data_IF_985093065143
#
_entry.id   IF_985093065143
#
_cell.length_a   1.000
_cell.length_b   1.000
_cell.length_c   1.000
_cell.angle_alpha   90.00
_cell.angle_beta   90.00
_cell.angle_gamma   90.00
#
_symmetry.space_group_name_H-M   'P 1'
#
loop_
_entity.id
_entity.type
_entity.pdbx_description
1 polymer ?
#
# COMPACT_ATOMS: atom_id res chain seq x y z
N UNK A 1 -10.95 13.62 -28.39
CA UNK A 1 -10.81 13.95 -27.36
C UNK A 1 -9.49 13.60 -26.25
N UNK A 2 -8.16 12.43 -26.75
CA UNK A 2 -6.96 12.10 -26.29
C UNK A 2 -6.19 12.98 -26.80
N UNK A 3 -6.60 13.10 -28.66
CA UNK A 3 -5.36 13.53 -29.29
C UNK A 3 -5.48 15.38 -29.15
N UNK A 4 -6.61 15.94 -28.80
CA UNK A 4 -6.51 17.28 -28.22
C UNK A 4 -5.93 17.80 -27.12
N UNK A 5 -5.40 16.82 -26.68
CA UNK A 5 -4.23 17.30 -25.31
C UNK A 5 -2.89 16.68 -25.53
N UNK A 6 -2.98 16.16 -26.64
CA UNK A 6 -1.64 15.38 -26.99
C UNK A 6 -0.54 16.43 -28.13
N UNK A 7 -1.14 17.46 -28.66
CA UNK A 7 -0.52 18.43 -29.52
C UNK A 7 0.59 19.15 -29.26
N UNK A 8 0.56 19.38 -27.69
CA UNK A 8 1.84 20.07 -27.06
C UNK A 8 2.30 19.50 -25.76
N UNK A 9 3.51 19.92 -25.38
CA UNK A 9 3.92 19.38 -24.03
C UNK A 9 3.52 20.23 -22.46
N UNK A 10 1.63 20.13 -22.55
CA UNK A 10 1.34 20.84 -21.53
C UNK A 10 0.86 20.02 -20.36
N UNK A 11 1.25 18.78 -20.44
CA UNK A 11 0.67 17.86 -19.22
C UNK A 11 1.37 18.04 -17.80
N UNK A 12 0.97 17.42 -17.10
CA UNK A 12 1.79 17.33 -15.79
C UNK A 12 3.01 16.05 -15.74
N UNK A 13 4.41 16.47 -16.23
CA UNK A 13 5.38 15.48 -16.22
C UNK A 13 5.86 14.96 -14.91
N UNK A 14 5.96 13.21 -15.97
CA UNK A 14 6.23 11.98 -15.15
C UNK A 14 7.54 11.99 -14.87
N UNK A 15 7.91 11.72 -16.33
CA UNK A 15 9.33 11.82 -16.67
C UNK A 15 9.95 12.41 -17.64
N UNK A 16 11.73 12.49 -17.85
CA UNK A 16 12.35 12.77 -18.92
C UNK A 16 11.06 13.05 -20.90
N UNK A 17 10.54 11.80 -20.90
CA UNK A 17 9.66 11.70 -22.05
C UNK A 17 7.99 11.32 -21.69
N UNK A 18 7.95 11.48 -20.91
CA UNK A 18 6.20 11.14 -20.49
C UNK A 18 5.48 12.32 -19.84
N UNK A 19 4.51 12.51 -19.91
CA UNK A 19 3.49 13.27 -19.34
C UNK A 19 2.05 12.89 -19.09
N UNK A 20 1.02 13.29 -18.00
CA UNK A 20 -0.14 13.38 -18.05
C UNK A 20 -0.98 14.23 -18.11
N UNK A 21 -1.79 14.29 -19.30
CA UNK A 21 -2.63 15.74 -19.79
C UNK A 21 -3.93 15.67 -18.97
N UNK A 22 -4.95 14.32 -19.21
CA UNK A 22 -5.98 14.02 -18.79
C UNK A 22 -6.09 12.97 -18.07
N UNK A 23 -6.86 13.01 -16.81
CA UNK A 23 -7.66 11.40 -16.71
C UNK A 23 -9.31 11.33 -17.04
N UNK A 24 -9.61 10.45 -17.39
CA UNK A 24 -11.17 10.79 -18.26
C UNK A 24 -11.91 9.46 -17.72
N UNK A 25 -13.11 9.31 -16.71
CA UNK A 25 -13.81 8.33 -16.94
C UNK A 25 -14.68 8.37 -17.34
N UNK A 26 -15.80 7.72 -18.14
CA UNK A 26 -16.73 8.43 -18.60
C UNK A 26 -17.29 9.69 -19.28
N UNK A 27 -17.92 10.46 -18.55
CA UNK A 27 -18.19 11.81 -19.01
C UNK A 27 -17.24 12.97 -18.22
N UNK A 28 -16.75 12.44 -17.14
CA UNK A 28 -15.98 12.99 -16.57
C UNK A 28 -14.84 12.95 -16.57
N UNK A 29 -14.09 14.24 -16.67
CA UNK A 29 -12.57 14.17 -17.70
C UNK A 29 -12.37 15.35 -16.63
N UNK A 30 -10.78 15.06 -15.93
CA UNK A 30 -9.81 16.03 -15.30
C UNK A 30 -8.82 16.57 -16.20
N UNK A 31 -8.61 17.61 -16.78
CA UNK A 31 -7.37 18.02 -17.10
C UNK A 31 -6.45 18.40 -16.34
N UNK A 32 -5.06 18.46 -16.49
CA UNK A 32 -3.90 18.93 -15.35
C UNK A 32 -2.67 19.52 -16.51
N UNK A 33 -2.45 20.61 -15.58
CA UNK A 33 -1.32 21.32 -15.98
C UNK A 33 -0.59 21.91 -15.00
N UNK A 34 0.33 22.72 -15.91
CA UNK A 34 1.86 23.12 -15.55
C UNK A 34 1.57 24.76 -14.94
N UNK A 35 0.68 25.29 -15.75
CA UNK A 35 0.71 26.87 -15.99
C UNK A 35 -0.65 27.05 -16.09
N UNK A 36 -1.16 28.34 -15.99
CA UNK A 36 -2.55 29.05 -16.19
C UNK A 36 -2.26 28.87 -17.63
N UNK A 37 -1.54 29.58 -18.17
CA UNK A 37 -2.12 29.67 -20.21
C UNK A 37 -1.88 28.06 -20.53
N UNK A 38 -1.43 27.17 -20.04
CA UNK A 38 -1.70 25.83 -20.31
C UNK A 38 -2.85 25.40 -20.16
N UNK A 39 -3.37 25.84 -19.17
CA UNK A 39 -4.87 24.94 -18.80
C UNK A 39 -5.94 26.07 -19.73
N UNK A 40 -5.80 27.12 -19.74
CA UNK A 40 -6.40 27.72 -20.74
C UNK A 40 -6.38 27.08 -22.19
N UNK A 41 -5.51 27.17 -22.55
CA UNK A 41 -4.71 26.55 -24.15
C UNK A 41 -6.14 24.97 -23.83
N UNK A 42 -5.41 24.23 -22.87
CA UNK A 42 -6.21 22.74 -22.84
C UNK A 42 -7.77 22.96 -23.16
N UNK A 43 -7.94 23.57 -22.25
CA UNK A 43 -9.69 24.41 -21.96
C UNK A 43 -10.26 24.43 -23.09
N UNK A 44 -9.98 25.52 -23.91
CA UNK A 44 -10.48 25.92 -25.21
C UNK A 44 -10.40 24.93 -26.55
N UNK A 45 -9.25 23.74 -26.14
CA UNK A 45 -8.86 23.13 -27.30
C UNK A 45 -9.70 21.80 -27.20
N UNK A 46 -9.88 21.71 -25.50
CA UNK A 46 -11.04 20.31 -25.40
C UNK A 46 -12.32 21.01 -25.89
N UNK A 47 -13.16 22.63 -25.61
CA UNK A 47 -14.44 22.94 -26.00
C UNK A 47 -14.37 23.15 -27.41
N UNK A 48 -13.40 23.00 -28.40
CA UNK A 48 -13.45 23.09 -29.69
C UNK A 48 -14.09 21.48 -29.99
N UNK A 49 -13.47 20.80 -30.24
CA UNK A 49 -13.55 19.40 -30.34
C UNK A 49 -14.65 18.79 -29.64
N UNK A 50 -15.23 18.79 -28.32
CA UNK A 50 -16.35 18.48 -27.59
C UNK A 50 -17.69 19.06 -28.53
N UNK A 51 -17.55 20.42 -29.15
CA UNK A 51 -19.04 20.93 -30.01
C UNK A 51 -18.38 20.35 -31.48
N UNK A 52 -17.52 19.71 -31.86
CA UNK A 52 -17.14 18.92 -33.30
C UNK A 52 -17.93 17.77 -33.31
N UNK A 53 -17.77 17.05 -31.54
CA UNK A 53 -18.42 15.50 -31.38
C UNK A 53 -19.43 15.30 -31.56
N UNK A 54 -20.32 16.46 -30.86
CA UNK A 54 -21.78 16.44 -30.04
C UNK A 54 -21.98 16.87 -28.44
N UNK A 55 -20.88 16.14 -27.89
CA UNK A 55 -21.08 16.65 -26.38
C UNK A 55 -21.04 18.00 -26.25
N UNK A 56 -21.99 18.77 -25.41
CA UNK A 56 -21.85 20.13 -24.63
C UNK A 56 -21.25 20.02 -23.52
N UNK A 57 -20.11 21.17 -23.12
CA UNK A 57 -19.30 20.98 -22.07
C UNK A 57 -20.50 21.63 -20.62
N UNK A 58 -20.84 21.40 -19.80
CA UNK A 58 -21.45 21.42 -18.80
C UNK A 58 -20.70 22.82 -17.82
N UNK A 59 -21.09 24.06 -18.40
CA UNK A 59 -20.00 25.18 -17.41
C UNK A 59 -20.34 24.91 -15.91
N UNK A 60 -21.48 25.22 -15.82
CA UNK A 60 -22.19 24.90 -14.56
C UNK A 60 -21.32 23.79 -12.99
N UNK A 61 -20.99 22.58 -13.98
CA UNK A 61 -20.28 21.31 -13.40
C UNK A 61 -19.04 21.71 -13.42
N UNK A 62 -18.09 22.46 -14.78
CA UNK A 62 -16.87 22.67 -14.63
C UNK A 62 -16.23 23.71 -13.74
N UNK A 63 -15.48 22.29 -12.79
CA UNK A 63 -14.65 23.53 -11.36
C UNK A 63 -13.22 23.99 -11.82
N UNK A 64 -12.37 24.45 -11.72
CA UNK A 64 -10.92 24.95 -11.70
C UNK A 64 -10.32 24.65 -10.45
N UNK A 65 -9.74 23.65 -9.82
CA UNK A 65 -8.85 23.57 -8.49
C UNK A 65 -7.29 23.91 -8.88
N UNK A 66 -6.90 24.68 -8.32
CA UNK A 66 -5.66 25.68 -8.06
C UNK A 66 -4.71 25.00 -7.34
N UNK A 67 -3.42 23.88 -7.14
CA UNK A 67 -2.52 23.57 -6.47
C UNK A 67 -1.86 24.70 -6.04
N UNK A 68 -1.77 25.37 -4.67
CA UNK A 68 -0.24 26.66 -4.76
C UNK A 68 -0.29 26.97 -5.55
N UNK A 69 -1.30 27.89 -6.91
CA UNK A 69 -0.75 28.61 -7.63
C UNK A 69 -1.33 30.02 -6.77
N UNK A 70 -0.11 31.18 -6.87
CA UNK A 70 -0.20 32.25 -6.99
C UNK A 70 -1.65 33.57 -7.71
N UNK A 71 -1.44 32.77 -9.17
CA UNK A 71 -2.11 33.23 -10.04
C UNK A 71 -3.67 33.35 -10.09
N UNK A 72 -4.50 34.50 -9.70
CA UNK A 72 -5.81 34.05 -9.90
C UNK A 72 -6.53 34.91 -10.92
N UNK A 73 -6.06 34.95 -11.69
CA UNK A 73 -6.65 35.05 -13.07
C UNK A 73 -7.44 33.94 -13.07
N UNK A 74 -8.80 34.19 -13.75
CA UNK A 74 -9.62 33.08 -14.41
C UNK A 74 -9.94 32.15 -15.83
N UNK A 75 -9.73 30.93 -15.35
CA UNK A 75 -9.86 29.97 -16.51
C UNK A 75 -11.57 30.40 -17.15
N UNK A 76 -11.01 30.78 -18.47
CA UNK A 76 -12.76 31.26 -19.17
C UNK A 76 -13.02 29.47 -20.16
N UNK A 77 -14.41 30.00 -20.76
CA UNK A 77 -14.92 28.87 -21.47
C UNK A 77 -16.18 29.10 -22.11
N UNK A 78 -15.75 29.63 -23.23
CA UNK A 78 -17.12 30.27 -24.38
C UNK A 78 -17.04 31.53 -23.69
N UNK A 79 -15.97 32.27 -23.34
CA UNK A 79 -15.88 33.69 -22.74
C UNK A 79 -16.94 33.80 -21.32
N UNK A 80 -17.26 32.89 -20.62
CA UNK A 80 -17.83 32.60 -19.22
C UNK A 80 -17.12 31.92 -18.37
N UNK A 81 -16.56 32.47 -17.35
CA UNK A 81 -15.51 32.37 -16.07
C UNK A 81 -15.85 31.00 -15.35
N UNK A 82 -14.58 30.16 -15.22
CA UNK A 82 -15.28 28.88 -14.67
C UNK A 82 -14.94 29.34 -13.05
N UNK A 83 -15.83 28.51 -12.48
CA UNK A 83 -15.67 28.54 -11.04
C UNK A 83 -14.53 28.48 -10.51
N UNK A 84 -13.85 28.97 -9.47
CA UNK A 84 -12.41 28.46 -8.64
C UNK A 84 -12.93 27.92 -7.28
N UNK A 85 -12.34 26.57 -7.46
CA UNK A 85 -13.08 25.84 -5.84
C UNK A 85 -11.62 25.44 -5.23
N UNK A 86 -12.10 25.63 -3.72
CA UNK A 86 -10.62 25.01 -2.88
C UNK A 86 -10.96 23.38 -2.69
N UNK A 87 -11.96 22.88 -3.14
CA UNK A 87 -12.56 21.19 -3.38
C UNK A 87 -12.90 20.96 -3.80
N UNK A 88 -13.17 19.88 -4.28
CA UNK A 88 -13.95 19.11 -5.53
C UNK A 88 -14.23 17.76 -5.08
N UNK A 89 -15.32 16.85 -5.64
CA UNK A 89 -15.62 15.53 -5.58
C UNK A 89 -15.42 14.87 -6.81
N UNK A 90 -14.27 14.06 -7.38
CA UNK A 90 -13.88 13.55 -8.40
C UNK A 90 -14.13 11.69 -7.74
N UNK A 91 -14.97 11.00 -8.72
CA UNK A 91 -15.60 9.23 -8.61
C UNK A 91 -15.67 9.43 -7.26
N UNK A 92 -15.81 10.34 -6.16
CA UNK A 92 -16.51 10.16 -5.25
C UNK A 92 -15.58 10.57 -4.35
N UNK A 93 -14.20 11.01 -4.32
CA UNK A 93 -13.20 11.11 -3.44
C UNK A 93 -13.14 12.69 -3.19
N UNK A 94 -13.00 13.11 -2.51
CA UNK A 94 -12.93 14.68 -2.15
C UNK A 94 -11.19 15.28 -2.03
N UNK A 95 -11.17 15.81 -3.35
CA UNK A 95 -9.72 16.33 -3.39
C UNK A 95 -9.82 17.53 -3.25
N UNK A 96 -8.66 18.25 -2.04
CA UNK A 96 -8.51 19.41 -1.54
C UNK A 96 -7.40 20.25 -2.10
N UNK A 97 -7.36 21.40 -2.39
CA UNK A 97 -5.94 22.46 -2.69
C UNK A 97 -4.68 21.91 -1.78
N UNK A 98 -5.04 21.86 -0.21
CA UNK A 98 -3.85 21.19 0.42
C UNK A 98 -3.42 19.99 0.10
N UNK A 99 -4.11 19.04 -0.96
CA UNK A 99 -3.75 18.05 -0.76
C UNK A 99 -3.62 16.68 -0.29
N UNK A 100 -4.45 17.07 0.90
CA UNK A 100 -5.17 15.92 2.33
C UNK A 100 -5.46 14.86 1.55
N UNK A 101 -6.32 14.18 3.00
CA UNK A 101 -6.96 12.93 2.74
C UNK A 101 -7.91 13.58 4.03
N UNK A 102 -7.97 14.73 4.92
CA UNK A 102 -9.11 14.60 5.80
C UNK A 102 -10.44 14.90 5.45
N UNK A 103 -10.53 16.27 4.41
CA UNK A 103 -12.10 15.83 3.84
C UNK A 103 -12.45 15.36 3.49
N UNK A 104 -11.75 13.74 2.72
CA UNK A 104 -12.37 13.13 2.29
C UNK A 104 -12.59 12.12 3.36
N UNK A 105 -11.67 11.86 4.13
CA UNK A 105 -12.25 10.76 5.44
C UNK A 105 -13.26 11.64 6.52
N UNK A 106 -13.80 12.81 6.59
CA UNK A 106 -14.55 13.29 7.08
C UNK A 106 -15.59 13.42 6.86
N UNK A 107 -15.97 13.04 5.00
CA UNK A 107 -17.21 13.32 4.26
C UNK A 107 -17.30 11.83 4.70
N UNK A 108 -16.36 10.40 3.95
CA UNK A 108 -16.87 8.71 4.73
C UNK A 108 -17.30 8.95 5.85
N UNK A 109 -16.47 9.13 7.07
CA UNK A 109 -17.39 8.76 7.96
C UNK A 109 -18.68 9.78 8.34
N UNK A 110 -19.12 10.64 7.70
CA UNK A 110 -20.44 11.16 7.57
C UNK A 110 -21.59 10.44 6.63
N UNK A 111 -20.95 9.70 5.32
CA UNK A 111 -21.85 8.84 4.99
C UNK A 111 -21.63 7.07 5.53
N UNK A 112 -20.94 6.79 6.22
CA UNK A 112 -20.66 5.61 6.80
C UNK A 112 -21.97 5.96 8.14
N UNK A 113 -21.65 6.93 8.48
CA UNK A 113 -22.52 7.25 9.44
C UNK A 113 -24.07 6.90 9.63
N UNK A 114 -24.81 7.73 8.54
CA UNK A 114 -25.63 7.89 7.68
C UNK A 114 -26.01 6.40 7.24
N UNK A 115 -25.33 5.81 6.66
CA UNK A 115 -25.82 3.97 6.21
C UNK A 115 -25.82 2.99 8.20
N UNK A 116 -24.80 3.36 8.70
CA UNK A 116 -25.37 2.75 10.05
C UNK A 116 -26.60 3.34 10.88
N UNK A 117 -26.89 4.13 10.44
CA UNK A 117 -27.96 4.70 11.64
C UNK A 117 -29.26 4.14 10.84
N UNK A 118 -29.42 3.79 9.08
CA UNK A 118 -30.47 3.49 8.03
C UNK A 118 -30.57 1.99 8.74
N UNK A 119 -29.67 1.12 9.53
CA UNK A 119 -29.43 -0.21 9.04
C UNK A 119 -30.02 -0.20 11.79
N UNK A 120 -30.65 0.89 12.29
CA UNK A 120 -30.66 0.93 13.22
C UNK A 120 -31.26 -0.35 13.79
N UNK A 121 -32.47 -0.83 12.89
CA UNK A 121 -33.05 -2.12 13.14
C UNK A 121 -32.74 -3.36 13.34
N UNK A 122 -31.82 -3.67 12.90
CA UNK A 122 -30.52 -4.32 12.46
C UNK A 122 -29.83 -4.53 13.93
N UNK A 123 -29.10 -3.74 14.32
CA UNK A 123 -28.75 -3.40 15.88
C UNK A 123 -28.86 -3.71 16.69
N UNK A 124 -30.56 -3.68 16.95
CA UNK A 124 -30.85 -3.36 18.17
C UNK A 124 -32.03 -5.33 17.86
N UNK A 125 -31.69 -5.55 16.85
CA UNK A 125 -33.03 -6.71 16.76
C UNK A 125 -32.25 -7.78 17.41
N UNK A 126 -32.76 -8.67 18.75
CA UNK A 126 -32.54 -9.60 19.68
C UNK A 126 -32.24 -11.25 18.67
N UNK A 127 -32.83 -11.35 17.35
CA UNK A 127 -32.84 -12.74 16.64
C UNK A 127 -31.54 -12.29 15.66
N UNK A 128 -30.85 -11.46 15.17
CA UNK A 128 -30.14 -11.34 14.98
C UNK A 128 -28.26 -11.56 15.78
N UNK A 129 -27.95 -12.85 15.27
CA UNK A 129 -26.12 -12.82 15.55
C UNK A 129 -25.49 -12.05 15.75
N UNK A 130 -24.30 -11.36 17.12
CA UNK A 130 -23.39 -10.89 16.54
C UNK A 130 -22.81 -10.78 15.62
N UNK A 131 -22.56 -12.20 14.97
CA UNK A 131 -21.66 -12.34 13.89
C UNK A 131 -22.16 -11.73 12.24
N UNK A 132 -23.59 -12.15 12.20
CA UNK A 132 -24.21 -11.65 11.32
C UNK A 132 -23.85 -10.14 10.86
N UNK A 133 -24.82 -9.26 12.30
CA UNK A 133 -24.60 -8.32 12.27
C UNK A 133 -22.72 -7.43 12.36
N UNK A 134 -22.35 -7.48 12.63
CA UNK A 134 -20.72 -7.72 12.29
C UNK A 134 -20.63 -7.67 10.43
N UNK A 135 -20.69 -8.92 10.00
CA UNK A 135 -21.25 -8.97 8.62
C UNK A 135 -21.59 -7.89 8.11
N UNK A 136 -22.59 -7.89 8.37
CA UNK A 136 -23.60 -6.46 7.64
C UNK A 136 -23.13 -5.15 7.85
N UNK A 137 -22.14 -5.04 8.85
CA UNK A 137 -21.74 -3.73 9.17
C UNK A 137 -20.56 -3.65 8.46
N UNK A 138 -19.53 -5.04 8.12
CA UNK A 138 -18.07 -4.62 7.15
C UNK A 138 -18.40 -4.70 5.95
N UNK A 139 -20.15 -5.11 4.95
CA UNK A 139 -20.01 -5.21 3.83
C UNK A 139 -21.04 -3.50 3.49
N UNK A 140 -21.80 -3.03 4.78
CA UNK A 140 -21.93 -2.00 4.17
C UNK A 140 -21.56 -0.77 4.80
N UNK A 141 -21.66 -0.48 6.07
CA UNK A 141 -20.84 0.27 6.73
C UNK A 141 -19.65 0.70 6.52
N UNK A 142 -18.51 -0.17 6.94
CA UNK A 142 -17.30 -0.52 6.85
C UNK A 142 -16.73 0.14 5.47
N UNK A 143 -17.03 -1.16 4.51
CA UNK A 143 -17.11 -0.69 2.97
C UNK A 143 -17.30 1.19 2.50
N UNK A 144 -18.53 1.81 3.15
CA UNK A 144 -18.83 3.05 3.14
C UNK A 144 -17.69 3.60 3.07
N UNK A 145 -16.91 3.63 5.09
CA UNK A 145 -16.15 4.31 5.09
C UNK A 145 -14.76 4.15 4.75
N UNK A 146 -14.00 3.15 4.41
CA UNK A 146 -12.71 2.64 3.68
C UNK A 146 -12.74 2.95 2.15
N UNK A 147 -13.74 3.00 1.37
CA UNK A 147 -13.46 3.69 0.15
C UNK A 147 -12.56 4.45 -0.41
N UNK A 148 -12.04 3.92 -1.15
CA UNK A 148 -9.93 4.67 -1.33
C UNK A 148 -9.16 5.11 -0.42
N UNK A 149 -9.54 4.67 0.68
CA UNK A 149 -8.09 4.24 1.75
C UNK A 149 -7.05 3.86 1.66
N UNK A 150 -7.37 2.70 0.32
CA UNK A 150 -5.69 2.69 -0.25
C UNK A 150 -4.97 3.75 -0.63
N UNK A 151 -5.37 4.70 -1.15
CA UNK A 151 -4.63 6.15 -1.83
C UNK A 151 -4.80 7.14 -0.69
N UNK A 152 -5.12 7.15 0.31
CA UNK A 152 -4.96 7.78 1.58
C UNK A 152 -3.78 8.18 2.00
N UNK A 153 -3.11 9.69 2.31
CA UNK A 153 -1.94 10.23 3.21
C UNK A 153 -2.86 9.66 4.85
N UNK A 154 -2.78 8.50 5.28
CA UNK A 154 -2.64 8.00 6.89
C UNK A 154 -1.50 8.78 7.55
N UNK A 155 -2.34 9.71 8.41
CA UNK A 155 -1.59 10.28 9.59
C UNK A 155 -2.12 9.70 10.76
N UNK A 156 -1.79 9.43 12.03
CA UNK A 156 -2.24 8.57 13.12
C UNK A 156 -3.53 9.55 13.45
N UNK A 157 -3.27 11.00 13.66
CA UNK A 157 -4.57 11.43 13.72
C UNK A 157 -6.02 11.16 12.88
N UNK A 158 -5.79 10.75 11.23
CA UNK A 158 -6.93 10.46 10.63
C UNK A 158 -7.04 8.68 10.83
N UNK A 159 -6.09 8.20 10.93
CA UNK A 159 -5.71 6.41 11.28
C UNK A 159 -6.89 6.48 12.69
N UNK A 160 -6.82 7.18 13.64
CA UNK A 160 -7.22 7.81 15.06
C UNK A 160 -9.04 7.74 14.71
N UNK A 161 -9.29 9.00 14.47
CA UNK A 161 -10.39 9.59 13.81
C UNK A 161 -11.24 8.26 13.11
N UNK A 162 -11.31 7.30 12.26
CA UNK A 162 -11.58 6.26 11.98
C UNK A 162 -11.75 5.22 12.56
N UNK A 163 -10.68 4.45 13.22
CA UNK A 163 -10.66 4.03 14.47
C UNK A 163 -12.12 4.06 15.52
N UNK A 164 -12.11 5.40 15.80
CA UNK A 164 -12.96 5.84 16.98
C UNK A 164 -14.29 5.61 16.62
N UNK A 165 -14.74 6.22 15.53
CA UNK A 165 -15.86 5.53 14.64
C UNK A 165 -16.16 4.57 14.39
N UNK A 166 -15.55 3.21 14.08
CA UNK A 166 -15.76 2.19 14.25
C UNK A 166 -15.80 1.17 15.50
N UNK A 167 -14.96 1.64 16.28
CA UNK A 167 -15.08 1.42 17.57
C UNK A 167 -16.61 1.47 18.44
N UNK A 168 -16.91 2.90 18.11
CA UNK A 168 -18.46 3.37 18.35
C UNK A 168 -20.08 2.67 17.59
N UNK A 169 -19.37 2.19 17.09
CA UNK A 169 -20.22 1.67 15.68
C UNK A 169 -20.17 0.05 16.38
N UNK A 170 -19.55 -0.55 16.26
CA UNK A 170 -19.51 -1.97 17.27
C UNK A 170 -19.82 -2.08 18.65
N UNK A 171 -19.38 -1.53 19.54
CA UNK A 171 -19.63 -1.08 20.96
C UNK A 171 -21.39 -1.21 20.85
N UNK A 172 -22.12 -0.77 19.40
CA UNK A 172 -23.33 -0.62 19.38
C UNK A 172 -23.81 -1.90 19.49
N UNK A 173 -23.07 -2.31 18.13
CA UNK A 173 -23.92 -3.78 17.89
C UNK A 173 -23.68 -4.93 18.94
N UNK A 174 -22.90 -5.04 19.80
CA UNK A 174 -22.42 -5.60 20.80
C UNK A 174 -23.14 -4.88 21.83
N UNK A 175 -24.61 -3.79 21.66
CA UNK A 175 -25.51 -3.79 22.66
C UNK A 175 -24.75 -3.30 23.91
N UNK A 176 -23.65 -2.56 24.23
CA UNK A 176 -22.50 -2.51 25.30
C UNK A 176 -23.16 -0.59 25.61
N UNK A 177 -23.67 -0.59 26.37
CA UNK A 177 -24.33 0.75 26.82
C UNK A 177 -23.45 1.02 28.02
N UNK A 178 -23.24 2.20 28.83
CA UNK A 178 -22.71 3.16 29.97
C UNK A 178 -24.03 2.28 31.11
N UNK A 179 -23.95 1.79 32.18
CA UNK A 179 -22.47 2.14 33.00
C UNK A 179 -21.42 0.22 33.18
N UNK A 180 -21.81 -0.14 31.38
CA UNK A 180 -21.30 -1.52 31.34
C UNK A 180 -19.60 -1.19 30.28
N UNK A 181 -18.52 -1.15 30.48
CA UNK A 181 -17.47 -0.86 29.86
C UNK A 181 -16.80 -1.91 29.99
N UNK A 182 -15.90 -2.05 28.14
CA UNK A 182 -14.73 -2.91 27.57
C UNK A 182 -13.71 -2.06 27.17
N UNK A 183 -12.83 -3.03 27.25
CA UNK A 183 -11.26 -2.51 26.28
C UNK A 183 -11.55 -2.56 25.16
N UNK A 184 -10.77 -1.62 24.37
CA UNK A 184 -10.82 -1.77 22.99
C UNK A 184 -10.01 -3.28 22.34
N UNK A 185 -9.12 -3.68 22.94
CA UNK A 185 -8.43 -5.10 22.87
C UNK A 185 -9.72 -5.67 22.70
N UNK A 186 -10.38 -6.37 23.95
CA UNK A 186 -11.36 -6.88 23.65
C UNK A 186 -12.50 -6.99 22.64
N UNK A 187 -13.24 -5.56 22.83
CA UNK A 187 -13.92 -5.16 21.20
C UNK A 187 -13.47 -5.78 20.20
N UNK A 188 -12.26 -5.96 20.02
CA UNK A 188 -11.47 -6.27 18.81
C UNK A 188 -12.32 -7.85 18.17
N UNK A 189 -11.63 -8.47 20.02
CA UNK A 189 -11.39 -10.13 19.57
C UNK A 189 -12.95 -10.32 19.76
N UNK A 190 -13.83 -10.04 20.51
CA UNK A 190 -14.96 -10.58 20.43
C UNK A 190 -15.85 -10.29 18.65
N UNK A 191 -15.40 -9.52 18.38
CA UNK A 191 -15.88 -9.23 16.51
C UNK A 191 -14.93 -9.55 15.58
N UNK A 192 -13.93 -10.39 16.31
CA UNK A 192 -13.11 -10.52 15.17
C UNK A 192 -12.48 -9.60 14.05
N UNK A 193 -12.30 -8.59 14.34
CA UNK A 193 -12.30 -7.11 13.98
C UNK A 193 -10.42 -6.90 13.88
N UNK A 194 -9.94 -6.67 12.81
CA UNK A 194 -8.86 -5.85 12.63
C UNK A 194 -8.90 -4.41 13.30
N UNK A 195 -7.40 -3.35 13.53
CA UNK A 195 -7.77 -2.45 13.49
C UNK A 195 -7.69 -1.50 11.98
N UNK A 196 -8.14 -0.22 12.48
CA UNK A 196 -8.54 0.38 11.08
C UNK A 196 -7.30 0.50 10.14
N UNK A 197 -6.06 0.79 10.96
CA UNK A 197 -4.42 0.72 10.40
C UNK A 197 -4.43 -0.45 9.37
N UNK A 198 -4.70 -1.64 10.00
CA UNK A 198 -4.10 -3.08 9.66
C UNK A 198 -5.44 -3.00 8.34
N UNK A 199 -6.43 -2.77 8.48
CA UNK A 199 -7.44 -2.94 7.17
C UNK A 199 -6.82 -1.79 6.37
N UNK A 200 -6.83 -0.79 6.27
CA UNK A 200 -6.35 0.69 5.61
C UNK A 200 -4.42 -0.60 4.89
N UNK A 201 -3.54 -0.65 5.84
CA UNK A 201 -2.57 -1.07 5.07
C UNK A 201 -3.00 -2.32 4.26
N UNK A 202 -3.98 -3.23 4.74
CA UNK A 202 -4.06 -4.89 3.49
C UNK A 202 -4.94 -4.14 2.48
N UNK A 203 -5.29 -3.31 2.53
CA UNK A 203 -6.17 -2.56 1.35
C UNK A 203 -5.26 -1.63 -0.18
N UNK A 204 -4.15 -1.38 0.88
CA UNK A 204 -3.01 -0.70 0.03
C UNK A 204 -2.41 -1.61 -0.14
N UNK A 205 -1.79 -2.82 -0.31
CA UNK A 205 -1.22 -3.59 -0.20
C UNK A 205 -1.61 -4.52 -1.61
N UNK A 206 -3.14 -4.94 -1.64
CA UNK A 206 -3.65 -5.44 -2.60
C UNK A 206 -3.60 -4.25 -3.44
N UNK A 207 -3.96 -3.35 -3.53
CA UNK A 207 -4.03 -2.53 -4.44
C UNK A 207 -2.80 -2.10 -5.29
N UNK A 208 -1.61 -2.10 -4.24
CA UNK A 208 0.16 -2.00 -5.28
C UNK A 208 0.21 -3.26 -5.62
N UNK A 209 -0.25 -4.51 -5.34
CA UNK A 209 0.16 -5.36 -5.96
C UNK A 209 -1.08 -5.49 -7.49
N UNK A 210 -2.29 -5.41 -7.26
CA UNK A 210 -2.67 -5.13 -8.52
C UNK A 210 -2.08 -4.12 -9.82
N UNK A 211 -1.48 -2.65 -9.10
CA UNK A 211 -1.04 -2.00 -9.91
C UNK A 211 0.84 -2.56 -10.18
N UNK A 212 1.16 -3.21 -9.70
CA UNK A 212 2.62 -3.86 -10.02
C UNK A 212 2.41 -4.28 -11.13
N UNK A 213 1.47 -5.19 -10.93
CA UNK A 213 0.96 -6.27 -12.40
C UNK A 213 0.44 -5.47 -13.55
N UNK A 214 0.37 -4.10 -13.82
CA UNK A 214 -0.06 -3.35 -14.93
C UNK A 214 1.24 -3.51 -15.73
N UNK A 215 0.87 -2.76 -17.00
CA UNK A 215 2.09 -2.74 -17.65
C UNK A 215 2.61 -1.06 -16.88
N UNK A 216 3.97 -1.18 -17.24
CA UNK A 216 5.18 0.43 -16.95
C UNK A 216 4.35 1.40 -17.36
N UNK A 217 3.81 1.28 -19.15
CA UNK A 217 2.64 2.48 -19.06
C UNK A 217 1.65 2.88 -18.94
N UNK A 218 1.19 1.93 -18.11
CA UNK A 218 -0.05 2.17 -17.11
C UNK A 218 0.27 3.27 -16.43
N UNK A 219 -0.88 4.69 -16.50
CA UNK A 219 -0.42 5.76 -15.16
C UNK A 219 -0.58 5.64 -14.26
N UNK A 220 -1.68 4.33 -13.70
CA UNK A 220 -1.63 3.86 -11.74
C UNK A 220 -0.35 3.07 -11.37
N UNK A 221 0.50 2.76 -12.79
CA UNK A 221 1.96 2.10 -11.98
C UNK A 221 2.81 3.10 -12.11
N UNK A 222 3.05 3.97 -12.86
CA UNK A 222 4.05 4.92 -12.98
C UNK A 222 3.21 6.20 -11.55
N UNK A 223 2.40 6.10 -11.44
CA UNK A 223 1.83 6.79 -10.12
C UNK A 223 2.35 6.39 -8.85
N UNK A 224 2.63 5.22 -8.30
CA UNK A 224 2.86 4.51 -7.27
C UNK A 224 4.74 5.00 -7.47
N UNK A 225 5.14 4.81 -8.53
CA UNK A 225 6.73 5.45 -8.66
C UNK A 225 7.28 6.69 -8.96
N UNK A 226 6.41 7.46 -8.98
CA UNK A 226 6.73 8.61 -9.73
C UNK A 226 6.95 9.61 -8.48
N UNK A 227 8.23 10.62 -8.68
CA UNK A 227 8.38 11.35 -7.64
C UNK A 227 9.03 12.75 -8.19
N UNK A 228 7.46 13.62 -7.61
CA UNK A 228 7.59 15.16 -8.40
C UNK A 228 8.84 16.13 -8.51
N UNK A 229 9.14 16.86 -9.24
CA UNK A 229 10.74 17.21 -9.64
C UNK A 229 9.90 18.75 -8.28
N UNK A 230 11.14 19.04 -7.43
CA UNK A 230 10.97 20.25 -7.14
C UNK A 230 11.72 20.42 -5.55
N UNK A 231 12.11 21.13 -5.01
CA UNK A 231 12.55 21.63 -3.73
C UNK A 231 11.55 21.68 -2.50
N UNK A 232 11.40 20.91 -1.50
CA UNK A 232 10.60 20.73 -0.33
C UNK A 232 10.39 22.09 0.05
N UNK A 233 9.32 22.91 0.69
CA UNK A 233 9.12 23.91 1.61
C UNK A 233 10.15 23.82 3.12
N UNK A 234 10.61 24.69 3.37
CA UNK A 234 11.26 25.09 5.05
C UNK A 234 9.73 24.94 5.63
N UNK A 235 10.45 24.21 7.22
CA UNK A 235 9.27 23.70 7.58
C UNK A 235 8.98 22.26 7.51
N UNK A 236 8.20 21.67 8.59
CA UNK A 236 7.69 20.38 9.00
C UNK A 236 7.39 19.53 7.72
N UNK A 237 7.98 18.91 7.12
CA UNK A 237 7.24 18.04 5.71
C UNK A 237 6.10 16.95 6.03
N UNK A 238 5.30 17.37 4.83
CA UNK A 238 3.98 16.87 5.10
C UNK A 238 4.38 15.13 4.14
N UNK A 239 3.36 13.98 4.65
CA UNK A 239 3.64 12.99 4.52
C UNK A 239 3.22 12.56 3.23
N UNK A 240 3.98 11.96 2.53
CA UNK A 240 3.31 11.40 0.67
C UNK A 240 2.87 10.40 0.89
N UNK A 241 1.94 9.70 0.03
CA UNK A 241 1.50 8.27 -0.34
C UNK A 241 3.01 7.24 -0.39
N UNK A 242 3.71 7.72 -1.20
CA UNK A 242 4.99 6.90 -1.09
C UNK A 242 5.76 6.91 0.06
N UNK A 243 6.07 7.72 1.26
CA UNK A 243 6.67 7.39 2.01
C UNK A 243 5.88 6.57 3.20
N UNK A 244 4.59 6.57 2.95
CA UNK A 244 3.61 5.86 3.72
C UNK A 244 3.93 4.61 3.01
N UNK A 245 3.82 3.90 2.02
CA UNK A 245 4.29 2.86 1.06
C UNK A 245 5.20 2.49 1.54
N UNK A 246 6.89 3.36 1.60
CA UNK A 246 7.94 2.76 2.34
C UNK A 246 8.14 2.59 3.73
N UNK A 247 7.56 2.92 4.22
CA UNK A 247 7.40 2.61 5.81
C UNK A 247 6.55 1.07 6.29
N UNK A 248 4.92 1.19 5.25
CA UNK A 248 4.93 -0.10 5.13
C UNK A 248 6.06 -1.21 4.77
N UNK A 249 6.26 -0.96 3.80
CA UNK A 249 7.47 -1.91 3.09
C UNK A 249 8.56 -2.20 4.77
N UNK A 250 8.99 -1.28 5.19
CA UNK A 250 9.79 -1.76 5.69
C UNK A 250 9.46 -2.17 6.89
N UNK A 251 8.20 -1.63 7.46
CA UNK A 251 8.12 -3.07 8.61
C UNK A 251 7.56 -4.51 7.77
N UNK A 252 7.31 -4.52 6.75
CA UNK A 252 7.08 -5.58 6.32
C UNK A 252 8.72 -6.43 5.78
N UNK A 253 10.26 -5.67 6.06
CA UNK A 253 11.33 -6.28 5.42
C UNK A 253 11.46 -6.10 4.08
N UNK A 254 10.83 -5.58 3.71
CA UNK A 254 10.59 -6.01 1.54
C UNK A 254 11.41 -4.09 1.12
N UNK A 255 12.27 -4.66 0.05
CA UNK A 255 12.61 -3.19 -0.64
C UNK A 255 11.29 -3.36 -2.13
N UNK A 256 11.55 -2.43 -2.88
CA UNK A 256 10.51 -2.26 -4.21
C UNK A 256 10.73 -3.19 -5.27
N UNK A 257 12.17 -3.92 -5.49
CA UNK A 257 12.52 -4.89 -6.19
C UNK A 257 11.83 -6.51 -5.52
N UNK A 258 11.97 -6.43 -4.88
CA UNK A 258 11.47 -7.44 -4.33
C UNK A 258 10.06 -7.64 -4.23
N UNK A 259 9.19 -6.48 -3.79
CA UNK A 259 7.74 -6.39 -4.30
C UNK A 259 7.12 -6.62 -5.36
N UNK A 260 8.11 -5.90 -6.73
CA UNK A 260 7.72 -6.28 -8.06
C UNK A 260 7.77 -7.87 -8.12
N UNK A 261 8.75 -8.32 -7.81
CA UNK A 261 8.87 -9.59 -8.35
C UNK A 261 7.33 -10.55 -7.30
N UNK A 262 7.60 -10.72 -6.49
CA UNK A 262 6.34 -11.22 -5.49
C UNK A 262 4.83 -10.34 -6.10
N UNK A 263 4.80 -9.67 -6.51
CA UNK A 263 2.95 -9.13 -7.15
C UNK A 263 3.40 -10.41 -8.32
N UNK A 264 3.97 -10.24 -9.26
CA UNK A 264 3.60 -11.19 -10.29
C UNK A 264 3.13 -12.64 -9.83
N UNK A 265 3.91 -13.11 -8.83
CA UNK A 265 3.42 -14.16 -8.48
C UNK A 265 1.44 -13.78 -7.71
N UNK A 266 0.60 -14.06 -7.92
CA UNK A 266 -1.18 -14.16 -7.16
C UNK A 266 -0.73 -15.01 -6.25
N UNK A 267 -0.22 -15.70 -6.16
CA UNK A 267 -0.50 -16.88 -4.77
C UNK A 267 0.23 -16.11 -3.70
N UNK A 268 1.49 -16.29 -3.35
CA UNK A 268 2.76 -15.30 -3.00
C UNK A 268 2.43 -13.79 -2.50
N UNK A 269 1.66 -13.17 -3.50
CA UNK A 269 0.98 -12.50 -3.20
C UNK A 269 -0.18 -12.13 -2.09
N UNK A 270 -0.99 -13.17 -2.47
CA UNK A 270 -2.39 -13.30 -1.45
C UNK A 270 -1.76 -13.85 -0.35
N UNK A 271 -0.90 -14.66 0.12
CA UNK A 271 -0.12 -15.48 1.13
C UNK A 271 -0.09 -13.98 1.94
N UNK A 272 1.24 -13.23 1.64
CA UNK A 272 1.88 -12.03 2.37
C UNK A 272 0.36 -11.19 2.39
N UNK A 273 -0.71 -10.47 1.67
CA UNK A 273 -1.32 -9.66 1.81
C UNK A 273 -2.26 -9.97 3.20
N UNK A 274 -2.46 -11.59 3.07
CA UNK A 274 -3.51 -12.19 4.46
C UNK A 274 -2.62 -12.23 5.37
N UNK A 275 -1.39 -12.46 5.95
CA UNK A 275 -0.75 -12.62 6.96
C UNK A 275 -0.45 -11.42 7.77
N UNK A 276 -0.12 -10.37 6.60
CA UNK A 276 0.07 -9.10 7.51
C UNK A 276 1.50 -9.28 8.08
N UNK A 277 2.52 -10.16 8.16
CA UNK A 277 3.22 -10.25 8.74
C UNK A 277 4.72 -10.49 7.66
N UNK A 278 5.84 -9.68 7.60
CA UNK A 278 6.98 -10.03 6.76
C UNK A 278 6.99 -11.37 6.56
N UNK A 279 6.90 -11.93 5.43
CA UNK A 279 7.76 -13.10 5.01
C UNK A 279 9.23 -12.88 5.20
N UNK A 280 9.55 -12.93 6.46
CA UNK A 280 11.16 -12.73 6.48
C UNK A 280 12.27 -13.17 5.32
N UNK A 281 12.74 -12.07 4.97
CA UNK A 281 14.27 -12.43 4.23
C UNK A 281 14.48 -13.54 4.95
N UNK A 282 14.13 -14.53 5.26
CA UNK A 282 15.40 -15.32 5.64
C UNK A 282 16.15 -16.08 4.66
N UNK A 283 17.53 -15.63 4.62
CA UNK A 283 18.25 -16.04 3.75
C UNK A 283 17.93 -17.95 3.49
N UNK A 284 17.03 -18.12 3.77
CA UNK A 284 16.42 -19.94 3.96
C UNK A 284 15.26 -19.98 3.15
N UNK A 285 15.35 -20.85 2.49
CA UNK A 285 14.07 -21.18 1.46
C UNK A 285 13.05 -21.47 2.46
N UNK A 286 11.94 -20.59 2.42
CA UNK A 286 10.23 -21.29 3.52
C UNK A 286 9.90 -21.64 1.97
N UNK A 287 10.18 -21.74 0.53
CA UNK A 287 9.43 -22.43 -0.24
C UNK A 287 9.35 -23.89 -0.02
N UNK A 288 10.25 -24.29 0.67
CA UNK A 288 10.49 -26.11 0.81
C UNK A 288 9.82 -26.75 1.99
N UNK A 289 9.48 -26.10 3.08
CA UNK A 289 9.00 -26.85 4.12
C UNK A 289 6.88 -27.46 4.01
N UNK A 290 6.82 -26.71 2.82
CA UNK A 290 5.36 -27.48 2.19
C UNK A 290 5.78 -28.38 1.32
N UNK A 291 6.42 -28.32 0.54
CA UNK A 291 7.12 -29.31 -0.54
C UNK A 291 7.61 -30.65 -0.45
N UNK A 292 7.93 -31.21 1.18
CA UNK A 292 7.99 -32.47 1.80
C UNK A 292 6.85 -34.04 0.98
N UNK A 293 5.85 -33.03 0.88
CA UNK A 293 4.67 -34.24 0.57
C UNK A 293 4.26 -33.45 -1.06
N UNK A 294 4.68 -34.30 -1.80
CA UNK A 294 3.59 -33.68 -3.43
C UNK A 294 2.59 -34.74 -3.76
N UNK A 295 1.66 -34.42 -3.69
CA UNK A 295 0.76 -34.97 -3.82
C UNK A 295 0.03 -34.78 -5.40
N UNK A 296 -0.51 -36.45 -6.15
CA UNK A 296 -0.89 -36.30 -7.46
C UNK A 296 -2.09 -37.06 -7.14
N UNK A 297 -3.15 -36.63 -8.13
CA UNK A 297 -4.24 -37.17 -8.94
C UNK A 297 -4.50 -37.94 -10.09
N UNK A 298 -5.42 -38.60 -9.91
CA UNK A 298 -5.30 -39.67 -11.16
C UNK A 298 -4.88 -39.15 -12.52
N UNK A 299 -5.77 -37.95 -12.23
CA UNK A 299 -5.09 -36.71 -13.21
C UNK A 299 -3.88 -36.53 -13.44
N UNK A 300 -2.78 -36.92 -13.05
CA UNK A 300 -1.20 -37.10 -12.85
C UNK A 300 -1.11 -35.09 -12.36
N UNK A 301 -2.36 -34.49 -12.24
CA UNK A 301 -2.44 -32.72 -11.70
C UNK A 301 -1.44 -33.19 -10.40
N UNK A 302 -0.31 -32.11 -10.47
CA UNK A 302 0.44 -32.16 -9.04
C UNK A 302 -0.03 -30.67 -7.97
N UNK A 303 0.03 -31.23 -6.63
CA UNK A 303 -0.15 -30.59 -5.66
C UNK A 303 1.04 -30.73 -4.32
N UNK A 304 0.72 -29.74 -3.54
CA UNK A 304 1.60 -29.65 -2.47
C UNK A 304 0.47 -30.15 -0.87
N UNK A 305 0.97 -30.37 -0.17
CA UNK A 305 0.27 -30.77 0.63
C UNK A 305 -1.03 -29.95 1.41
N UNK A 306 -0.15 -28.08 1.37
CA UNK A 306 -0.69 -27.43 2.17
C UNK A 306 -1.76 -26.62 1.16
N UNK A 307 -1.66 -26.86 -0.38
CA UNK A 307 -2.21 -26.55 -1.26
C UNK A 307 -3.52 -27.51 -1.46
N UNK A 308 -3.72 -29.05 -1.17
CA UNK A 308 -4.58 -30.34 -1.10
C UNK A 308 -5.39 -29.66 0.75
N UNK A 309 -4.99 -29.34 1.22
CA UNK A 309 -5.56 -29.13 3.00
C UNK A 309 -6.11 -27.84 2.75
N UNK A 310 -5.85 -26.51 1.78
CA UNK A 310 -6.79 -25.51 2.11
C UNK A 310 -7.89 -25.62 1.25
N UNK A 311 -7.33 -26.36 -0.10
CA UNK A 311 -8.87 -26.82 -1.27
C UNK A 311 -9.61 -28.19 -0.11
N UNK A 312 -9.63 -28.76 0.79
CA UNK A 312 -10.38 -29.54 1.37
C UNK A 312 -11.01 -29.09 2.28
N UNK A 313 -9.97 -27.89 2.77
CA UNK A 313 -10.44 -27.35 4.21
C UNK A 313 -11.49 -25.96 4.83
N UNK A 314 -11.92 -25.47 2.80
CA UNK A 314 -12.47 -24.22 2.35
C UNK A 314 -13.54 -23.80 2.88
N UNK A 315 -14.18 -22.52 2.80
CA UNK A 315 -15.67 -22.31 3.24
C UNK A 315 -16.53 -23.06 2.42
N UNK A 316 -16.66 -23.45 1.40
CA UNK A 316 -17.27 -24.38 0.51
C UNK A 316 -16.53 -26.10 0.98
N UNK A 317 -17.64 -27.09 1.27
CA UNK A 317 -16.84 -27.85 2.56
C UNK A 317 -16.81 -29.06 1.35
N UNK A 318 -16.22 -30.11 1.64
CA UNK A 318 -15.95 -31.43 1.03
C UNK A 318 -15.49 -31.75 -0.06
N UNK A 319 -14.71 -31.10 -1.20
CA UNK A 319 -14.40 -30.79 -1.90
C UNK A 319 -12.90 -32.49 -1.80
N UNK A 320 -13.04 -33.49 -2.01
CA UNK A 320 -12.10 -34.61 -2.20
C UNK A 320 -11.29 -34.58 -3.43
N UNK A 321 -12.36 -33.96 -4.68
CA UNK A 321 -12.18 -33.92 -6.17
C UNK A 321 -10.94 -32.97 -6.25
N UNK A 322 -10.21 -33.43 -7.22
CA UNK A 322 -9.29 -32.36 -7.81
C UNK A 322 -9.37 -31.31 -7.72
N UNK A 323 -8.68 -30.17 -7.40
CA UNK A 323 -9.08 -28.78 -7.79
C UNK A 323 -8.14 -28.80 -9.48
N UNK A 324 -8.01 -28.86 -10.15
CA UNK A 324 -8.09 -28.94 -11.70
C UNK A 324 -9.10 -29.56 -12.29
N UNK A 325 -8.85 -31.13 -12.20
CA UNK A 325 -9.92 -32.25 -13.14
C UNK A 325 -11.20 -32.15 -12.75
N UNK A 326 -11.36 -31.62 -11.52
CA UNK A 326 -12.52 -32.46 -10.31
C UNK A 326 -13.19 -33.64 -10.31
N UNK A 327 -11.88 -34.66 -10.64
CA UNK A 327 -11.88 -36.10 -10.79
C UNK A 327 -11.97 -36.12 -8.82
N UNK A 328 -12.40 -37.00 -8.53
CA UNK A 328 -12.60 -37.99 -6.89
C UNK A 328 -11.45 -38.41 -6.55
N UNK A 329 -11.54 -38.35 -5.07
CA UNK A 329 -9.85 -37.67 -4.34
C UNK A 329 -9.10 -38.57 -3.84
N UNK A 330 -9.21 -39.86 -4.92
CA UNK A 330 -7.68 -40.32 -4.58
C UNK A 330 -6.28 -39.40 -4.88
N UNK A 331 -5.53 -38.78 -3.66
CA UNK A 331 -4.53 -38.75 -4.20
C UNK A 331 -3.17 -39.60 -3.77
N UNK A 332 -2.42 -40.12 -4.50
CA UNK A 332 -1.25 -40.67 -4.11
C UNK A 332 0.08 -39.87 -3.89
N UNK A 333 0.85 -40.20 -2.67
CA UNK A 333 1.95 -39.38 -2.62
C UNK A 333 2.76 -39.87 -4.04
N UNK A 334 3.58 -38.54 -4.13
CA UNK A 334 4.40 -38.63 -5.63
C UNK A 334 5.82 -39.08 -5.18
N UNK A 335 6.24 -39.95 -5.21
CA UNK A 335 7.63 -40.51 -4.90
C UNK A 335 8.48 -40.26 -5.32
N UNK A 336 8.78 -40.04 -6.79
CA UNK A 336 9.68 -39.49 -7.75
C UNK A 336 10.01 -38.66 -7.27
N UNK A 337 8.50 -37.31 -7.39
CA UNK A 337 9.13 -35.36 -6.92
C UNK A 337 9.75 -35.57 -5.87
N UNK A 338 9.26 -36.53 -4.67
CA UNK A 338 10.08 -36.27 -3.38
C UNK A 338 11.42 -36.74 -3.63
N UNK A 339 11.63 -37.80 -4.26
CA UNK A 339 12.84 -38.30 -4.28
C UNK A 339 13.89 -36.98 -5.44
N UNK A 340 13.27 -36.19 -6.02
CA UNK A 340 14.16 -35.48 -7.03
C UNK A 340 14.00 -34.24 -6.22
N UNK A 341 13.22 -33.85 -4.80
CA UNK A 341 13.23 -33.02 -4.06
C UNK A 341 14.83 -33.38 -3.40
N UNK A 342 14.43 -34.34 -2.84
CA UNK A 342 15.63 -34.92 -1.91
C UNK A 342 17.07 -34.78 -2.27
N UNK A 343 17.01 -34.88 -3.36
CA UNK A 343 18.02 -34.98 -4.51
C UNK A 343 19.08 -33.52 -4.33
N UNK A 344 18.12 -32.56 -3.94
CA UNK A 344 18.38 -31.04 -4.68
C UNK A 344 19.71 -30.61 -3.59
N UNK A 345 20.75 -29.97 -3.75
CA UNK A 345 21.85 -29.86 -3.36
C UNK A 345 21.39 -28.47 -2.42
N UNK A 346 21.68 -28.45 -0.94
CA UNK A 346 21.47 -27.28 -0.11
C UNK A 346 22.69 -26.75 0.58
N UNK A 347 22.55 -25.64 0.82
CA UNK A 347 24.15 -24.82 1.98
C UNK A 347 23.03 -24.88 3.01
N UNK A 348 23.97 -25.48 4.49
CA UNK A 348 23.91 -25.36 6.01
C UNK A 348 23.42 -23.95 6.04
N UNK A 349 22.04 -23.64 6.97
CA UNK A 349 21.99 -21.71 7.37
C UNK A 349 22.57 -21.64 8.32
N UNK A 350 23.27 -21.98 9.00
CA UNK A 350 23.96 -21.97 10.17
C UNK A 350 25.57 -21.03 9.90
N UNK A 351 25.33 -19.63 10.37
CA UNK A 351 26.44 -18.79 10.37
C UNK A 351 27.84 -19.35 10.74
N UNK A 352 28.70 -19.34 9.56
CA UNK A 352 29.92 -19.94 9.57
C UNK A 352 30.12 -21.57 9.36
N UNK A 353 29.19 -22.11 9.19
CA UNK A 353 29.04 -23.24 8.38
C UNK A 353 29.25 -23.81 6.77
N UNK A 354 30.23 -23.57 6.32
CA UNK A 354 30.45 -24.39 4.98
C UNK A 354 29.85 -25.42 4.48
N UNK A 355 28.94 -26.68 4.96
CA UNK A 355 28.43 -27.66 4.67
C UNK A 355 27.67 -27.40 3.86
N UNK A 356 27.77 -28.27 2.32
CA UNK A 356 26.66 -28.71 1.73
C UNK A 356 26.46 -29.59 1.12
N UNK A 357 25.22 -30.12 0.82
CA UNK A 357 25.12 -31.28 0.71
C UNK A 357 23.36 -31.31 0.22
N UNK A 358 23.00 -32.83 -0.13
CA UNK A 358 21.79 -33.21 -0.61
C UNK A 358 20.75 -32.71 0.20
N UNK A 359 19.48 -32.30 0.09
CA UNK A 359 18.37 -31.75 1.23
C UNK A 359 18.37 -33.30 1.97
N UNK A 360 18.56 -34.40 1.62
CA UNK A 360 18.31 -36.03 2.33
C UNK A 360 19.34 -36.16 3.49
N UNK A 361 20.62 -35.86 2.87
CA UNK A 361 22.13 -35.72 3.83
C UNK A 361 21.87 -34.51 4.80
N UNK A 362 20.83 -33.66 4.44
CA UNK A 362 21.13 -32.26 5.40
C UNK A 362 20.56 -32.53 7.14
N UNK A 363 19.59 -33.11 7.13
CA UNK A 363 18.94 -34.19 8.04
C UNK A 363 19.70 -34.42 9.08
N UNK A 364 20.77 -35.35 8.91
CA UNK A 364 21.55 -35.96 9.60
C UNK A 364 23.31 -34.68 10.26
N UNK A 365 23.06 -33.62 9.31
CA UNK A 365 24.19 -32.79 9.34
C UNK A 365 23.86 -32.03 10.98
N UNK A 366 24.37 -32.14 11.72
CA UNK A 366 24.71 -31.18 13.41
C UNK A 366 24.97 -30.65 13.66
N UNK A 367 24.98 -29.42 14.54
CA UNK A 367 26.06 -28.21 15.04
C UNK A 367 26.34 -28.50 16.21
N UNK A 368 27.48 -28.84 17.26
CA UNK A 368 27.35 -28.63 18.34
C UNK A 368 26.96 -27.37 18.91
N UNK A 369 26.39 -27.26 20.19
CA UNK A 369 25.37 -26.59 20.90
C UNK A 369 26.27 -26.50 22.40
N UNK A 370 26.78 -25.44 22.15
CA UNK A 370 27.48 -25.15 24.05
C UNK A 370 26.09 -24.58 24.55
N UNK A 371 26.32 -25.78 26.12
CA UNK A 371 25.76 -25.05 26.96
C UNK A 371 25.81 -23.75 27.48
N UNK A 372 24.87 -23.22 28.26
CA UNK A 372 25.19 -21.93 28.80
C UNK A 372 25.82 -21.64 29.32
N UNK A 373 26.57 -22.99 30.23
CA UNK A 373 27.65 -22.87 31.25
C UNK A 373 29.17 -22.68 30.62
N UNK A 374 28.85 -23.59 29.74
CA UNK A 374 30.10 -23.54 28.72
C UNK A 374 30.92 -22.39 27.30
N UNK A 375 29.13 -21.43 27.47
CA UNK A 375 29.34 -20.22 26.74
C UNK A 375 29.76 -19.16 27.85
N UNK A 376 28.95 -19.51 29.25
CA UNK A 376 29.63 -18.48 30.37
C UNK A 376 31.12 -18.84 30.66
N UNK A 377 31.74 -19.97 30.79
CA UNK A 377 33.25 -20.30 30.75
C UNK A 377 34.19 -19.13 29.76
N UNK A 378 33.54 -19.38 28.13
CA UNK A 378 34.47 -18.90 27.35
C UNK A 378 34.31 -16.95 27.48
N UNK A 379 33.78 -16.18 28.04
CA UNK A 379 32.74 -15.27 28.09
C UNK A 379 34.18 -14.74 29.46
N UNK A 380 34.29 -15.27 30.47
CA UNK A 380 35.25 -15.09 31.52
C UNK A 380 36.47 -14.99 31.04
N UNK A 381 36.76 -15.83 30.17
CA UNK A 381 38.52 -15.75 29.49
C UNK A 381 38.91 -14.73 28.67
N UNK A 382 37.53 -14.37 27.88
CA UNK A 382 37.93 -13.17 26.73
C UNK A 382 37.81 -11.92 27.91
N UNK A 383 37.02 -11.71 29.12
CA UNK A 383 37.43 -10.68 29.92
C UNK A 383 38.97 -10.61 30.71
N UNK A 384 39.06 -11.61 31.28
CA UNK A 384 40.91 -11.76 31.79
C UNK A 384 41.79 -11.24 30.73
N UNK A 385 41.76 -11.42 29.42
CA UNK A 385 42.56 -10.89 28.37
C UNK A 385 42.65 -9.10 28.10
N UNK A 386 41.20 -8.87 28.24
CA UNK A 386 41.34 -7.43 28.02
C UNK A 386 41.60 -6.86 29.03
N UNK A 387 41.81 -7.16 30.75
CA UNK A 387 42.15 -6.42 31.50
C UNK A 387 43.95 -6.78 31.57
N UNK A 388 44.71 -7.44 30.72
CA UNK A 388 45.92 -7.39 30.59
C UNK A 388 46.65 -6.47 29.85
N UNK A 389 45.69 -5.95 28.63
CA UNK A 389 46.00 -5.04 27.95
C UNK A 389 45.93 -3.15 28.53
N UNK A 390 45.62 -3.25 29.33
CA UNK A 390 44.69 -1.43 29.85
C UNK A 390 45.59 -1.10 30.60
N UNK A 391 47.24 -1.67 31.00
CA UNK A 391 48.18 -1.20 32.00
C UNK A 391 49.65 -0.86 31.70
N UNK A 392 49.59 -0.51 30.29
CA UNK A 392 51.04 0.12 29.37
C UNK A 392 51.11 1.65 29.05
N UNK A 393 51.88 2.30 28.96
CA UNK A 393 52.38 3.37 28.72
C UNK A 393 51.53 4.87 28.30
N UNK A 394 51.98 5.44 29.31
CA UNK A 394 51.66 7.11 29.40
C UNK A 394 53.01 7.54 28.44
N UNK A 395 53.10 8.53 27.90
CA UNK A 395 53.66 9.53 27.93
C UNK A 395 52.89 10.53 26.39
N UNK A 396 53.06 11.96 26.65
CA UNK A 396 52.25 12.89 25.79
C UNK A 396 53.31 13.85 24.67
N UNK A 397 52.69 14.27 23.74
CA UNK A 397 53.42 15.58 22.93
C UNK A 397 51.98 16.27 22.53
N UNK A 398 52.00 17.61 22.79
CA UNK A 398 52.23 19.30 22.79
C UNK A 398 51.08 19.60 21.32
N UNK A 399 50.25 20.69 21.67
CA UNK A 399 49.21 21.15 20.51
C UNK A 399 50.17 21.97 19.91
N UNK A 400 49.59 22.39 18.54
CA UNK A 400 50.10 23.59 17.78
C UNK A 400 48.16 23.93 17.06
N UNK A 401 47.95 25.68 16.90
CA UNK A 401 46.50 25.92 16.12
C UNK A 401 47.22 26.36 14.67
N UNK A 402 46.50 26.31 14.48
CA UNK A 402 46.46 27.56 13.17
C UNK A 402 45.04 27.64 12.30
N UNK A 403 44.69 28.49 12.00
CA UNK A 403 43.23 28.74 11.16
C UNK A 403 43.59 29.26 10.17
N UNK A 404 42.99 28.80 8.57
CA UNK A 404 42.83 29.91 7.52
C UNK A 404 41.77 29.78 7.01
N UNK A 405 40.99 31.24 7.06
CA UNK A 405 39.98 31.48 6.47
C UNK A 405 40.03 31.16 4.84
N UNK A 406 38.27 31.25 4.31
CA UNK A 406 38.19 31.63 3.07
C UNK A 406 36.99 32.11 2.53
N UNK A 407 37.11 32.73 2.01
CA UNK A 407 36.08 33.95 1.47
C UNK A 407 34.79 33.24 0.56
N UNK A 408 33.40 34.21 0.87
CA UNK A 408 32.26 33.94 0.00
C UNK A 408 32.54 34.14 -1.50
N UNK A 409 31.62 33.71 -2.83
CA UNK A 409 31.39 34.61 -3.93
C UNK A 409 30.19 34.10 -3.82
N UNK A 410 29.30 35.14 -3.97
CA UNK A 410 27.69 34.80 -4.36
C UNK A 410 27.12 34.50 -5.95
N UNK A 411 26.32 33.11 -6.29
CA UNK A 411 25.98 33.10 -7.19
C UNK A 411 24.87 33.30 -7.18
N UNK A 412 24.00 34.44 -8.09
CA UNK A 412 22.53 34.32 -7.80
C UNK A 412 21.71 33.70 -8.57
N UNK A 413 21.00 32.32 -8.67
CA UNK A 413 20.07 31.70 -9.23
C UNK A 413 18.74 31.74 -9.06
N UNK A 414 17.92 31.68 -10.19
CA UNK A 414 16.56 32.19 -10.30
C UNK A 414 15.80 31.06 -9.72
N UNK A 415 14.46 31.48 -8.76
CA UNK A 415 14.04 30.27 -8.72
C UNK A 415 13.01 29.89 -9.69
N UNK A 416 12.98 28.57 -9.71
CA UNK A 416 11.62 27.99 -10.79
C UNK A 416 11.17 26.77 -9.46
N UNK A 417 10.21 27.58 -8.44
CA UNK A 417 9.31 26.67 -7.90
C UNK A 417 7.62 26.26 -8.66
N UNK A 418 7.94 25.03 -9.49
CA UNK A 418 6.86 24.56 -10.21
C UNK A 418 5.91 24.67 -9.53
N UNK A 419 5.12 24.52 -10.34
CA UNK A 419 2.98 25.17 -9.57
C UNK A 419 2.09 24.61 -10.62
N UNK A 420 0.95 23.81 -10.23
CA UNK A 420 -0.06 22.96 -10.98
C UNK A 420 -1.45 23.31 -10.51
N UNK A 421 -1.91 23.18 -11.70
CA UNK A 421 -3.45 23.42 -11.76
C UNK A 421 -4.63 22.12 -12.05
N UNK A 422 -5.33 22.04 -11.61
CA UNK A 422 -6.78 20.77 -12.10
C UNK A 422 -7.94 21.18 -12.37
N UNK A 423 -8.50 21.20 -13.52
CA UNK A 423 -10.07 21.33 -13.90
C UNK A 423 -10.77 20.26 -14.56
N UNK A 424 -11.67 20.19 -13.55
CA UNK A 424 -12.62 18.90 -14.17
C UNK A 424 -13.69 19.50 -14.91
N UNK A 425 -14.14 19.24 -15.99
CA UNK A 425 -14.67 19.05 -17.17
C UNK A 425 -15.79 17.76 -17.20
N UNK A 426 -17.28 18.18 -17.02
CA UNK A 426 -18.05 16.64 -16.75
C UNK A 426 -19.25 17.28 -18.20
N UNK A 427 -19.08 15.88 -19.24
CA UNK A 427 -20.03 16.14 -20.55
C UNK A 427 -21.40 15.60 -20.16
N UNK A 428 -22.48 16.22 -20.69
CA UNK A 428 -23.44 15.03 -20.87
C UNK A 428 -23.90 14.39 -22.31
N UNK A 429 -24.14 13.18 -21.35
CA UNK A 429 -24.71 12.01 -22.24
C UNK A 429 -26.21 12.19 -22.07
N UNK A 430 -27.72 12.73 -22.84
CA UNK A 430 -28.85 12.30 -22.48
C UNK A 430 -29.46 10.65 -22.68
#
# INVERSE_FOLDING_TARGET
>A
MKTSTSEGKHGIQWTARNQLDDLNFVNDLALLSRTHEQMQMKTASVAVVSASVGPSIHKGKTKVLKFKAENNNPITLDGETLENVESFTYLGSIIDEQGGSDADVKARIGKARTAFLQLKNIWNSKQLSTNIKVRIFNTNVKAVLLYGAETWRTTTTTIKKVQVFINSCLRKILNIHWPDTISNSLLWERTNQLTAEEEIRKRRWKWIGHTLRKSSNCITRQALTWNPEGKRKRGRPKNTLRRIIEADMKTMNYNWTELERISQDRVGWRMLTRLGEPLQPSSKGHSYLILKEAYQCQNQHKFCYGCIYTWSTGPTTGHDSCPVCRCDGLYAKNYDLNERINKKRIRCPTDGCNWMGSLSAYQQHEHRRYSPYELDLLLIDCKKDQMKSSTSSLLPITTQNQMVHNKEIPIKFNDITQRNELLQINNNNN
#
